data_IF_174411215562
#
_entry.id   IF_174411215562
#
_cell.length_a   1.000
_cell.length_b   1.000
_cell.length_c   1.000
_cell.angle_alpha   90.00
_cell.angle_beta   90.00
_cell.angle_gamma   90.00
#
_symmetry.space_group_name_H-M   'P 1'
#
loop_
_entity.id
_entity.type
_entity.pdbx_description
1 polymer ?
#
# COMPACT_ATOMS: atom_id res chain seq x y z
N UNK A 1 12.68 14.14 21.70
CA UNK A 1 14.10 14.41 21.10
C UNK A 1 14.82 13.02 20.73
N UNK A 2 15.34 13.02 19.92
CA UNK A 2 16.54 12.20 19.37
C UNK A 2 17.21 11.12 20.09
N UNK A 3 17.60 10.07 20.90
CA UNK A 3 18.26 9.33 21.18
C UNK A 3 19.44 8.89 20.34
N UNK A 4 21.20 9.60 20.67
CA UNK A 4 21.99 8.84 20.19
C UNK A 4 22.29 7.75 20.53
N UNK A 5 22.87 7.06 19.56
CA UNK A 5 23.11 5.18 19.46
C UNK A 5 24.31 5.01 18.81
N UNK A 6 25.18 4.46 19.60
CA UNK A 6 26.47 3.94 18.88
C UNK A 6 26.35 3.26 18.16
N UNK A 7 26.77 2.77 16.80
CA UNK A 7 26.41 1.33 16.35
C UNK A 7 27.46 0.39 16.66
N UNK A 8 27.22 -0.64 17.69
CA UNK A 8 28.13 -1.38 17.39
C UNK A 8 27.99 -2.88 16.75
N UNK A 9 27.23 -3.09 15.51
CA UNK A 9 26.90 -3.97 14.86
C UNK A 9 25.35 -5.20 15.47
N UNK A 10 25.14 -4.14 16.11
CA UNK A 10 23.32 -5.15 16.89
C UNK A 10 22.30 -4.35 16.45
N UNK A 11 21.77 -4.08 15.73
CA UNK A 11 20.29 -3.56 15.19
C UNK A 11 19.09 -4.16 15.83
N UNK A 12 19.48 -5.56 16.82
CA UNK A 12 18.30 -6.75 17.10
C UNK A 12 17.56 -5.43 17.95
N UNK A 13 18.11 -5.38 18.79
CA UNK A 13 17.12 -4.57 20.23
C UNK A 13 16.13 -3.12 19.01
N UNK A 14 16.99 -2.52 18.37
CA UNK A 14 16.22 -1.30 17.78
C UNK A 14 14.97 -1.67 16.67
N UNK A 15 15.38 -3.35 15.69
CA UNK A 15 14.32 -4.01 15.06
C UNK A 15 13.66 -4.34 16.08
N UNK A 16 13.63 -5.05 16.80
CA UNK A 16 12.76 -5.16 18.12
C UNK A 16 11.28 -4.22 18.42
N UNK A 17 12.09 -3.53 18.54
CA UNK A 17 11.09 -2.36 18.94
C UNK A 17 10.55 -1.62 17.98
N UNK A 18 10.97 -1.08 17.44
CA UNK A 18 10.17 -0.98 15.58
C UNK A 18 9.14 -1.79 15.33
N UNK A 19 9.59 -3.68 15.30
CA UNK A 19 8.62 -4.11 15.04
C UNK A 19 7.30 -4.27 15.69
N UNK A 20 7.69 -4.19 17.08
CA UNK A 20 6.82 -4.44 18.66
C UNK A 20 5.75 -3.24 18.32
N UNK A 21 5.94 -2.03 17.61
CA UNK A 21 4.81 -0.80 16.91
C UNK A 21 3.84 -1.84 16.41
N UNK A 22 3.93 -2.85 15.38
CA UNK A 22 2.86 -3.80 14.80
C UNK A 22 2.37 -3.25 16.45
N UNK A 23 1.04 -3.19 16.41
CA UNK A 23 -0.10 -3.38 17.46
C UNK A 23 -0.13 -5.09 16.86
N UNK A 24 0.72 -5.78 18.18
CA UNK A 24 -0.05 -7.11 18.20
C UNK A 24 -1.16 -7.21 17.97
N UNK A 25 -2.05 -7.46 16.90
CA UNK A 25 -3.50 -7.75 16.50
C UNK A 25 -4.17 -8.58 17.75
N UNK A 26 -4.51 -7.77 19.07
CA UNK A 26 -4.96 -8.14 20.15
C UNK A 26 -5.63 -9.35 19.63
N UNK A 27 -6.00 -10.96 20.57
CA UNK A 27 -6.83 -11.51 20.09
C UNK A 27 -8.36 -10.43 20.00
N UNK A 28 -8.65 -9.85 21.01
CA UNK A 28 -10.16 -9.34 21.06
C UNK A 28 -10.39 -8.53 19.53
N UNK A 29 -9.36 -8.00 19.05
CA UNK A 29 -9.29 -6.87 17.41
C UNK A 29 -10.25 -7.81 17.10
N UNK A 30 -8.88 -9.59 16.57
CA UNK A 30 -9.47 -10.26 16.01
C UNK A 30 -10.43 -10.65 15.97
N UNK A 31 -10.86 -11.14 17.26
CA UNK A 31 -12.45 -11.82 17.39
C UNK A 31 -13.73 -10.66 17.16
N UNK A 32 -13.61 -9.69 17.16
CA UNK A 32 -14.44 -8.56 16.88
C UNK A 32 -14.89 -8.41 15.33
N UNK A 33 -13.13 -8.46 14.64
CA UNK A 33 -13.32 -8.48 13.22
C UNK A 33 -13.89 -9.39 12.79
N UNK A 34 -13.52 -10.81 13.43
CA UNK A 34 -14.31 -11.75 12.42
C UNK A 34 -15.60 -12.08 12.82
N UNK A 35 -16.10 -11.82 14.00
CA UNK A 35 -17.86 -11.73 14.41
C UNK A 35 -17.96 -10.26 13.16
N UNK A 36 -17.74 -9.61 13.00
CA UNK A 36 -18.56 -8.79 12.24
C UNK A 36 -18.20 -9.41 10.69
N UNK A 37 -16.73 -9.90 10.37
CA UNK A 37 -17.05 -10.69 8.96
C UNK A 37 -18.64 -11.66 8.72
N UNK A 38 -18.44 -12.65 9.98
CA UNK A 38 -19.52 -13.73 10.19
C UNK A 38 -20.97 -12.91 10.04
N UNK A 39 -21.01 -12.14 10.41
CA UNK A 39 -21.86 -11.51 10.37
C UNK A 39 -22.79 -10.41 9.44
N UNK A 40 -21.77 -10.26 8.49
CA UNK A 40 -21.88 -9.62 7.29
C UNK A 40 -22.47 -10.83 6.33
N UNK A 41 -21.45 -11.81 6.14
CA UNK A 41 -21.47 -13.13 5.74
C UNK A 41 -23.14 -13.86 5.54
N UNK A 42 -23.55 -13.77 6.96
CA UNK A 42 -24.94 -14.15 7.73
C UNK A 42 -26.20 -13.41 7.28
N UNK A 43 -26.09 -12.06 7.41
CA UNK A 43 -26.95 -11.31 7.36
C UNK A 43 -26.97 -9.98 6.29
N UNK A 44 -26.16 -9.75 5.98
CA UNK A 44 -25.88 -8.72 4.57
C UNK A 44 -25.75 -7.69 5.19
N UNK A 45 -26.88 -6.61 3.80
CA UNK A 45 -27.26 -5.52 4.08
C UNK A 45 -27.52 -5.10 5.49
N UNK A 46 -28.39 -5.99 6.14
CA UNK A 46 -28.93 -5.88 7.50
C UNK A 46 -28.03 -5.50 8.58
N UNK A 47 -27.19 -6.67 8.26
CA UNK A 47 -25.83 -6.01 9.44
C UNK A 47 -25.09 -5.08 9.52
N UNK A 48 -24.48 -4.19 7.56
CA UNK A 48 -24.09 -3.40 7.13
C UNK A 48 -24.57 -2.00 8.15
N UNK A 49 -25.98 -1.93 8.13
CA UNK A 49 -27.11 -0.93 8.15
C UNK A 49 -26.52 -0.77 9.94
N UNK A 50 -27.03 -1.64 10.21
CA UNK A 50 -26.66 -1.76 11.65
C UNK A 50 -24.94 -1.38 12.44
N UNK A 51 -23.84 -1.43 11.28
CA UNK A 51 -22.30 -1.37 12.25
C UNK A 51 -22.27 -0.20 11.46
N UNK A 52 -22.88 0.57 10.62
CA UNK A 52 -22.36 2.28 9.94
C UNK A 52 -23.55 2.73 10.95
N UNK A 53 -24.83 2.39 11.46
CA UNK A 53 -25.44 3.12 12.46
C UNK A 53 -24.40 3.14 14.09
N UNK A 54 -23.58 2.06 14.31
CA UNK A 54 -23.03 1.75 15.24
C UNK A 54 -21.79 2.73 15.55
N UNK A 55 -20.86 2.32 14.41
CA UNK A 55 -19.34 3.17 14.25
C UNK A 55 -19.34 4.15 13.64
N UNK A 56 -20.06 4.43 12.52
CA UNK A 56 -20.17 6.03 12.04
C UNK A 56 -21.05 6.88 12.29
N UNK A 57 -22.09 6.64 13.36
CA UNK A 57 -23.40 7.58 13.55
C UNK A 57 -24.36 7.80 12.33
N UNK A 58 -24.14 7.71 11.50
CA UNK A 58 -24.63 7.22 10.25
C UNK A 58 -26.16 6.93 9.95
N UNK A 59 -27.07 7.61 10.33
CA UNK A 59 -28.41 6.95 10.19
C UNK A 59 -29.01 6.36 9.04
N UNK A 60 -28.52 5.42 8.41
CA UNK A 60 -28.81 4.90 6.95
C UNK A 60 -30.25 4.53 7.15
N UNK A 61 -31.03 4.61 5.82
CA UNK A 61 -32.68 4.71 5.98
C UNK A 61 -32.55 2.93 5.43
N UNK A 62 -31.57 2.88 4.42
CA UNK A 62 -31.84 1.72 3.79
C UNK A 62 -30.68 1.50 2.77
N UNK A 63 -30.46 0.61 1.93
CA UNK A 63 -29.45 -0.03 1.23
C UNK A 63 -29.20 1.09 -0.22
N UNK A 64 -29.77 2.07 -0.23
CA UNK A 64 -30.09 2.89 -1.69
C UNK A 64 -29.09 4.51 -1.17
N UNK A 65 -29.05 4.02 0.36
CA UNK A 65 -28.20 4.71 0.83
C UNK A 65 -26.83 4.36 0.83
N UNK A 66 -26.18 3.54 0.12
CA UNK A 66 -25.05 2.88 0.70
C UNK A 66 -24.26 3.63 -0.66
N UNK A 67 -24.62 4.11 -1.71
CA UNK A 67 -24.04 5.06 -2.87
C UNK A 67 -23.69 6.60 -2.35
N UNK A 68 -22.80 7.36 -3.05
CA UNK A 68 -22.95 8.63 -3.04
C UNK A 68 -23.73 8.91 -4.69
N UNK A 69 -25.26 9.48 -4.72
CA UNK A 69 -25.84 9.86 -6.05
C UNK A 69 -25.37 10.94 -6.13
N UNK A 70 -25.55 10.85 -7.90
CA UNK A 70 -25.12 11.91 -8.67
C UNK A 70 -25.53 13.50 -8.16
N UNK A 71 -26.35 13.43 -7.25
CA UNK A 71 -26.99 15.03 -6.95
C UNK A 71 -25.69 15.12 -5.29
N UNK A 72 -25.48 14.36 -4.62
CA UNK A 72 -24.24 14.38 -3.81
C UNK A 72 -23.32 14.80 -4.19
N UNK A 73 -22.82 13.98 -5.51
CA UNK A 73 -21.12 14.71 -6.18
C UNK A 73 -21.47 16.05 -6.09
N UNK A 74 -22.45 16.27 -7.21
CA UNK A 74 -22.50 17.25 -7.37
C UNK A 74 -22.74 18.68 -6.33
N UNK A 75 -23.01 18.47 -5.68
CA UNK A 75 -23.46 19.34 -4.25
C UNK A 75 -21.46 19.62 -3.54
N UNK A 76 -21.27 17.81 -3.67
CA UNK A 76 -19.56 18.14 -2.90
C UNK A 76 -18.59 18.90 -4.25
N UNK A 77 -18.89 18.65 -5.44
CA UNK A 77 -17.93 19.35 -6.41
C UNK A 77 -17.87 21.19 -6.38
N UNK A 78 -18.95 21.39 -5.77
CA UNK A 78 -19.51 22.83 -5.70
C UNK A 78 -18.62 23.85 -4.82
N UNK A 79 -18.22 22.86 -3.89
CA UNK A 79 -17.59 22.96 -2.60
C UNK A 79 -15.79 22.94 -2.46
N UNK A 80 -15.59 22.57 -3.41
CA UNK A 80 -13.94 22.55 -3.48
C UNK A 80 -13.59 23.45 -5.13
N UNK A 81 -12.83 23.96 -4.60
CA UNK A 81 -12.26 25.05 -5.25
C UNK A 81 -11.55 24.40 -6.37
N UNK A 82 -11.27 25.36 -7.78
CA UNK A 82 -11.12 25.40 -8.56
C UNK A 82 -9.19 25.28 -9.21
N UNK A 83 -8.66 25.87 -8.31
CA UNK A 83 -7.65 25.82 -7.74
C UNK A 83 -6.96 24.43 -7.31
N UNK A 84 -7.75 24.04 -6.48
CA UNK A 84 -7.54 22.62 -6.16
C UNK A 84 -8.05 21.69 -6.75
N UNK A 85 -9.18 21.26 -7.93
CA UNK A 85 -9.23 20.85 -8.60
C UNK A 85 -7.99 20.94 -9.52
N UNK A 86 -7.42 21.40 -10.00
CA UNK A 86 -6.00 21.91 -11.13
C UNK A 86 -4.84 21.15 -10.59
N UNK A 87 -4.61 21.38 -9.19
CA UNK A 87 -3.39 20.32 -8.18
C UNK A 87 -3.82 18.83 -8.64
N UNK A 88 -4.78 18.39 -8.38
CA UNK A 88 -5.50 17.21 -8.63
C UNK A 88 -5.12 16.30 -9.40
N UNK A 89 -5.09 17.85 -10.78
CA UNK A 89 -5.26 16.96 -12.50
C UNK A 89 -3.90 17.28 -12.25
N UNK A 90 -3.03 17.69 -11.79
CA UNK A 90 -0.93 17.76 -11.79
C UNK A 90 -0.90 16.93 -11.24
N UNK A 91 -1.20 16.50 -10.00
CA UNK A 91 -0.41 15.40 -9.32
C UNK A 91 -1.21 14.09 -10.28
N UNK A 92 -2.43 13.76 -11.08
CA UNK A 92 -2.90 12.59 -11.42
C UNK A 92 -2.17 12.41 -12.86
N UNK A 93 -1.46 13.78 -13.88
CA UNK A 93 -0.22 13.96 -14.14
C UNK A 93 0.95 13.19 -13.96
N UNK A 94 1.37 13.36 -12.76
CA UNK A 94 2.71 13.02 -12.54
C UNK A 94 2.82 11.44 -12.24
N UNK A 95 1.64 11.35 -11.17
CA UNK A 95 1.47 9.89 -11.10
C UNK A 95 1.38 8.96 -12.70
N UNK A 96 0.76 9.41 -13.44
CA UNK A 96 0.41 8.18 -14.77
C UNK A 96 1.47 8.27 -15.57
N UNK A 97 2.56 9.58 -15.43
CA UNK A 97 3.73 9.75 -16.00
C UNK A 97 4.82 8.65 -15.34
N UNK A 98 4.64 8.43 -14.18
CA UNK A 98 5.63 7.48 -13.36
C UNK A 98 5.30 6.38 -13.96
N UNK A 99 3.80 5.75 -13.46
CA UNK A 99 3.37 4.37 -13.75
C UNK A 99 2.68 3.88 -15.38
N UNK A 100 2.84 4.43 -16.20
CA UNK A 100 2.71 4.19 -17.17
C UNK A 100 4.16 3.30 -17.82
N UNK A 101 5.17 3.61 -17.12
CA UNK A 101 6.45 2.99 -17.36
C UNK A 101 6.58 1.07 -16.60
N UNK A 102 5.54 1.43 -15.76
CA UNK A 102 4.93 -0.41 -15.04
C UNK A 102 4.23 -0.88 -15.92
N UNK A 103 3.87 -0.34 -17.09
CA UNK A 103 2.62 -1.46 -17.49
C UNK A 103 3.40 -2.83 -18.44
N UNK A 104 2.94 -3.86 -18.01
CA UNK A 104 3.17 -5.17 -18.62
C UNK A 104 2.68 -5.68 -19.80
N UNK A 105 3.42 -6.15 -20.53
CA UNK A 105 3.08 -6.99 -21.77
C UNK A 105 2.89 -8.52 -21.78
N UNK A 106 1.40 -8.84 -22.80
CA UNK A 106 1.41 -10.39 -23.08
C UNK A 106 2.35 -10.52 -23.60
N UNK A 107 3.36 -11.47 -23.57
CA UNK A 107 4.08 -12.50 -24.79
C UNK A 107 3.95 -13.61 -24.73
N UNK A 108 4.41 -14.05 -26.25
CA UNK A 108 4.82 -15.69 -27.11
C UNK A 108 5.79 -15.79 -27.60
N UNK A 109 6.53 -16.87 -27.42
CA UNK A 109 7.68 -17.79 -27.85
C UNK A 109 7.00 -18.87 -28.68
N UNK A 110 7.71 -18.76 -29.97
CA UNK A 110 7.16 -19.68 -31.15
C UNK A 110 8.72 -20.38 -31.22
N UNK A 111 8.73 -21.77 -30.71
CA UNK A 111 9.59 -23.35 -31.37
C UNK A 111 9.29 -23.42 -32.69
N UNK A 112 10.68 -23.60 -33.52
CA UNK A 112 10.92 -24.03 -34.69
C UNK A 112 9.52 -25.59 -35.38
N UNK A 113 9.42 -26.15 -34.04
CA UNK A 113 9.03 -27.35 -34.19
C UNK A 113 7.14 -27.16 -33.77
N UNK A 114 6.88 -25.98 -34.06
CA UNK A 114 5.74 -25.63 -33.74
C UNK A 114 4.84 -25.37 -32.45
N UNK A 115 5.83 -25.34 -31.41
CA UNK A 115 5.19 -25.53 -30.01
C UNK A 115 5.44 -24.13 -30.04
N UNK A 116 4.03 -23.11 -28.77
CA UNK A 116 3.70 -22.00 -28.13
C UNK A 116 3.78 -22.08 -27.18
N UNK A 117 4.57 -21.13 -26.60
CA UNK A 117 4.11 -20.93 -24.94
C UNK A 117 4.51 -19.43 -24.77
N UNK A 118 3.48 -19.26 -24.15
CA UNK A 118 3.36 -17.80 -23.57
C UNK A 118 2.99 -17.28 -22.19
N UNK A 119 2.61 -16.04 -21.96
CA UNK A 119 1.99 -15.48 -20.49
C UNK A 119 1.21 -14.48 -21.15
N UNK A 120 -0.14 -14.52 -20.87
CA UNK A 120 -1.11 -13.21 -21.06
C UNK A 120 -1.16 -12.66 -19.58
N UNK A 121 -1.26 -11.08 -19.81
CA UNK A 121 -1.05 -10.27 -18.82
C UNK A 121 -2.71 -9.76 -18.98
N UNK A 122 -3.39 -10.09 -17.67
CA UNK A 122 -4.81 -9.21 -17.70
C UNK A 122 -5.19 -8.82 -16.65
N UNK A 123 -6.01 -7.40 -16.64
CA UNK A 123 -6.23 -6.31 -15.39
C UNK A 123 -6.96 -7.55 -14.72
N UNK A 124 -6.77 -6.80 -13.09
CA UNK A 124 -8.16 -7.39 -12.17
C UNK A 124 -9.44 -7.41 -12.80
N UNK A 125 -10.75 -7.68 -12.71
CA UNK A 125 -11.67 -7.08 -13.44
C UNK A 125 -12.55 -6.00 -11.89
N UNK A 126 -12.55 -6.46 -10.95
CA UNK A 126 -12.98 -5.17 -9.95
C UNK A 126 -12.20 -5.09 -8.87
N UNK A 127 -11.83 -3.73 -8.45
CA UNK A 127 -11.38 -3.20 -7.42
C UNK A 127 -11.46 -2.14 -6.31
N UNK A 128 -11.78 -2.19 -5.26
CA UNK A 128 -12.35 -1.20 -4.04
C UNK A 128 -10.88 -0.91 -3.39
N UNK A 129 -10.62 0.89 -3.92
CA UNK A 129 -9.97 1.31 -2.96
C UNK A 129 -11.03 1.82 -1.79
N UNK A 130 -9.89 1.14 -0.14
CA UNK A 130 -10.36 1.94 0.81
C UNK A 130 -9.97 3.54 1.00
N UNK A 131 -10.53 4.15 1.33
CA UNK A 131 -10.16 5.64 1.98
C UNK A 131 -10.67 6.30 2.81
N UNK A 132 -9.89 6.78 4.06
CA UNK A 132 -10.18 6.88 4.81
C UNK A 132 -10.66 8.06 5.44
N UNK A 133 -11.69 7.99 5.85
CA UNK A 133 -12.53 9.10 6.49
C UNK A 133 -12.97 9.68 7.29
N UNK A 134 -11.78 9.51 8.49
CA UNK A 134 -11.80 10.35 9.55
C UNK A 134 -11.56 11.88 9.82
N UNK A 135 -10.82 11.84 10.74
CA UNK A 135 -10.55 13.08 11.02
C UNK A 135 -9.38 14.27 9.84
N UNK A 136 -8.69 13.66 9.24
CA UNK A 136 -8.06 13.59 7.81
C UNK A 136 -8.92 13.47 6.33
N UNK A 137 -9.35 14.07 5.66
CA UNK A 137 -9.86 13.08 4.53
C UNK A 137 -7.95 13.13 3.28
N UNK A 138 -8.23 12.24 2.67
CA UNK A 138 -6.94 11.35 2.08
C UNK A 138 -7.06 11.62 0.45
N UNK A 139 -7.71 12.43 -0.05
CA UNK A 139 -7.65 12.13 -1.53
C UNK A 139 -6.83 12.12 -2.63
N UNK A 140 -5.33 12.29 -2.10
CA UNK A 140 -4.28 11.80 -2.57
C UNK A 140 -4.29 10.21 -2.71
N UNK A 141 -4.44 9.67 -1.63
CA UNK A 141 -4.96 7.92 -1.90
C UNK A 141 -6.03 7.44 -2.56
N UNK A 142 -6.71 8.51 -3.05
CA UNK A 142 -7.47 8.39 -4.35
C UNK A 142 -6.89 8.16 -5.59
N UNK A 143 -6.08 9.08 -5.44
CA UNK A 143 -5.51 9.05 -7.12
C UNK A 143 -3.87 8.47 -7.16
N UNK A 144 -3.54 7.94 -5.69
CA UNK A 144 -1.90 6.90 -5.98
C UNK A 144 -2.86 5.34 -5.83
N UNK A 145 -4.13 4.94 -5.48
CA UNK A 145 -4.39 3.83 -5.88
C UNK A 145 -5.33 3.66 -7.29
N UNK A 146 -6.27 4.84 -7.78
CA UNK A 146 -6.91 4.46 -8.79
C UNK A 146 -5.82 4.95 -10.29
N UNK A 147 -4.98 5.72 -10.36
CA UNK A 147 -4.32 5.62 -11.18
C UNK A 147 -3.98 4.75 -12.13
N UNK A 148 -2.68 3.55 -10.83
CA UNK A 148 -2.11 2.58 -11.52
C UNK A 148 -2.91 1.76 -11.99
N UNK A 149 -4.66 1.51 -10.96
CA UNK A 149 -5.33 0.48 -11.38
C UNK A 149 -6.20 0.96 -12.73
N UNK A 150 -6.12 2.05 -13.02
CA UNK A 150 -7.13 2.40 -14.46
C UNK A 150 -5.51 2.40 -15.26
N UNK A 151 -4.20 2.36 -15.35
CA UNK A 151 -3.15 2.36 -16.51
C UNK A 151 -3.25 0.78 -16.19
N UNK A 152 -3.34 -0.50 -15.20
CA UNK A 152 -3.89 -1.52 -15.46
C UNK A 152 -4.67 -2.13 -16.28
N UNK A 153 -5.97 -1.39 -16.98
CA UNK A 153 -7.49 -1.89 -17.21
C UNK A 153 -7.86 -2.26 -16.66
N UNK A 154 -8.30 -1.72 -15.14
CA UNK A 154 -9.00 -2.00 -13.83
C UNK A 154 -10.49 -1.49 -14.82
N UNK A 155 -11.36 -2.15 -15.06
CA UNK A 155 -12.58 -1.24 -15.40
C UNK A 155 -13.73 -0.71 -14.43
N UNK A 156 -13.59 -1.63 -13.44
CA UNK A 156 -14.87 -1.59 -12.38
C UNK A 156 -13.97 -1.40 -11.03
N UNK A 157 -13.86 0.13 -10.80
CA UNK A 157 -12.99 0.89 -9.43
C UNK A 157 -14.42 1.59 -8.74
N UNK A 158 -14.30 0.93 -7.74
CA UNK A 158 -15.02 1.40 -6.59
C UNK A 158 -14.42 2.03 -4.98
N UNK A 159 -14.68 3.19 -5.06
CA UNK A 159 -14.07 3.75 -3.34
C UNK A 159 -15.40 2.91 -2.21
N UNK A 160 -14.61 2.74 -1.13
CA UNK A 160 -15.25 2.51 0.17
C UNK A 160 -14.71 3.31 1.22
N UNK A 161 -15.53 4.45 1.80
CA UNK A 161 -14.95 5.64 2.56
C UNK A 161 -16.00 5.84 3.56
N UNK A 162 -16.12 5.88 5.49
CA UNK A 162 -16.70 5.99 6.02
C UNK A 162 -17.13 7.29 5.95
N UNK A 163 -18.46 7.86 6.48
CA UNK A 163 -19.02 9.21 6.39
C UNK A 163 -19.32 9.65 7.86
N UNK A 164 -19.23 10.77 8.30
CA UNK A 164 -19.88 11.41 9.45
C UNK A 164 -21.40 11.21 9.51
N UNK A 165 -21.75 11.70 10.86
CA UNK A 165 -23.31 11.00 10.99
C UNK A 165 -24.03 12.06 10.10
N UNK A 166 -23.79 13.25 9.81
CA UNK A 166 -24.31 13.89 8.33
C UNK A 166 -24.44 12.95 6.82
N UNK A 167 -23.82 11.36 6.71
CA UNK A 167 -23.97 11.15 5.66
C UNK A 167 -23.52 11.44 4.50
N UNK A 168 -22.52 12.78 4.76
CA UNK A 168 -21.74 13.28 3.29
C UNK A 168 -20.54 12.92 3.35
N UNK A 169 -19.99 12.29 2.18
CA UNK A 169 -18.85 12.08 2.13
C UNK A 169 -17.83 13.58 1.82
N UNK A 170 -16.32 13.41 2.47
CA UNK A 170 -16.03 14.64 1.93
C UNK A 170 -15.51 15.71 0.46
N UNK A 171 -15.98 16.32 0.29
CA UNK A 171 -16.40 17.09 -1.00
C UNK A 171 -14.70 16.54 -1.30
N UNK A 172 -13.12 16.60 -1.09
CA UNK A 172 -12.58 16.67 -1.85
C UNK A 172 -12.12 14.94 -2.46
N UNK A 173 -12.44 13.91 -1.62
CA UNK A 173 -12.89 12.96 -1.93
C UNK A 173 -13.51 12.78 -2.95
N UNK A 174 -14.60 13.04 -3.17
CA UNK A 174 -15.25 13.30 -4.29
C UNK A 174 -14.59 13.89 -5.72
N UNK A 175 -13.80 14.78 -5.56
CA UNK A 175 -13.46 15.88 -6.43
C UNK A 175 -12.04 15.12 -6.95
N UNK A 176 -11.40 14.04 -6.08
CA UNK A 176 -10.23 13.21 -6.22
C UNK A 176 -10.79 11.89 -7.35
N UNK A 177 -11.84 11.17 -6.51
CA UNK A 177 -12.78 10.34 -7.39
C UNK A 177 -12.89 10.73 -8.89
N UNK A 178 -13.63 11.77 -9.18
CA UNK A 178 -14.50 12.60 -10.33
C UNK A 178 -12.70 12.54 -11.27
N UNK A 179 -11.63 13.48 -10.78
CA UNK A 179 -10.20 13.72 -11.78
C UNK A 179 -9.31 12.14 -11.65
N UNK A 180 -9.58 11.07 -11.15
CA UNK A 180 -8.89 9.77 -11.46
C UNK A 180 -10.22 8.34 -11.92
N UNK A 181 -11.43 9.34 -12.30
CA UNK A 181 -12.44 8.70 -13.46
C UNK A 181 -13.15 7.60 -12.18
N UNK A 182 -13.19 7.46 -11.28
CA UNK A 182 -13.98 6.40 -10.07
C UNK A 182 -15.34 7.13 -10.14
N UNK A 183 -16.09 6.38 -10.39
CA UNK A 183 -17.89 6.78 -10.52
C UNK A 183 -18.45 6.44 -9.36
N UNK A 184 -18.29 4.92 -8.67
CA UNK A 184 -19.17 4.69 -7.28
C UNK A 184 -18.32 4.80 -6.44
N UNK A 185 -18.65 5.42 -5.06
CA UNK A 185 -18.24 5.82 -4.07
C UNK A 185 -19.24 5.26 -3.10
N UNK A 186 -19.09 4.23 -2.31
CA UNK A 186 -20.06 3.83 -1.21
C UNK A 186 -20.08 4.22 0.19
N UNK A 187 -20.63 4.82 0.99
CA UNK A 187 -20.77 5.59 2.16
C UNK A 187 -20.83 4.62 3.59
N UNK A 188 -19.72 3.55 3.15
CA UNK A 188 -19.40 2.70 4.29
C UNK A 188 -18.18 2.53 4.80
N UNK A 189 -16.94 2.24 5.66
CA UNK A 189 -15.94 2.22 5.69
C UNK A 189 -15.88 1.10 7.07
N UNK A 190 -14.56 0.99 7.84
CA UNK A 190 -14.00 0.47 9.22
C UNK A 190 -14.17 -1.08 8.49
N UNK A 191 -13.92 -2.64 9.38
CA UNK A 191 -14.42 -3.74 9.11
C UNK A 191 -15.24 -4.24 8.85
N UNK A 192 -16.39 -3.72 8.44
CA UNK A 192 -17.78 -3.84 8.34
C UNK A 192 -17.40 -3.52 6.82
N UNK A 193 -17.29 -2.43 6.70
CA UNK A 193 -17.35 -1.51 4.59
C UNK A 193 -16.34 -2.72 4.38
N UNK A 194 -15.12 -3.49 4.66
CA UNK A 194 -14.19 -3.98 4.03
C UNK A 194 -14.67 -5.60 3.88
N UNK A 195 -15.40 -6.27 5.07
CA UNK A 195 -16.59 -7.26 5.12
C UNK A 195 -17.67 -7.36 4.08
N UNK A 196 -18.08 -6.49 4.04
CA UNK A 196 -19.05 -6.23 2.97
C UNK A 196 -18.94 -6.14 1.76
N UNK A 197 -17.49 -5.62 0.91
CA UNK A 197 -17.14 -5.42 -0.23
C UNK A 197 -16.58 -6.41 -0.91
N UNK A 198 -15.87 -7.37 0.71
CA UNK A 198 -14.74 -8.68 -0.38
C UNK A 198 -15.81 -9.64 -0.23
N UNK A 199 -17.43 -10.14 0.38
CA UNK A 199 -17.99 -10.89 0.71
C UNK A 199 -19.45 -10.68 -0.18
N UNK A 200 -19.27 -9.65 -0.87
CA UNK A 200 -20.59 -9.06 -0.90
C UNK A 200 -21.86 -9.17 0.08
N UNK A 201 -22.72 -8.59 -0.66
CA UNK A 201 -24.28 -8.55 -0.19
C UNK A 201 -24.97 -8.38 -0.59
N UNK A 202 -26.48 -8.43 -0.57
CA UNK A 202 -28.23 -8.34 -1.63
C UNK A 202 -27.89 -7.77 -3.15
N UNK A 203 -26.84 -6.31 -2.43
CA UNK A 203 -27.12 -5.02 -2.96
C UNK A 203 -25.73 -4.94 -3.45
N UNK A 204 -24.68 -5.49 -2.83
CA UNK A 204 -23.11 -4.90 -2.84
C UNK A 204 -22.11 -6.13 -3.52
N UNK A 205 -22.22 -5.78 -5.14
CA UNK A 205 -21.40 -6.69 -5.15
C UNK A 205 -20.10 -6.98 -5.11
N UNK A 206 -19.33 -7.66 -4.68
CA UNK A 206 -17.84 -8.20 -3.74
C UNK A 206 -17.18 -8.01 -5.20
N UNK A 207 -15.65 -7.39 -4.57
CA UNK A 207 -14.44 -7.31 -5.59
C UNK A 207 -13.46 -8.20 -5.15
N UNK A 208 -12.30 -8.31 -6.04
CA UNK A 208 -11.53 -9.07 -6.59
C UNK A 208 -10.25 -8.90 -5.54
N UNK A 209 -10.13 -7.48 -5.57
CA UNK A 209 -8.98 -7.09 -4.79
C UNK A 209 -9.36 -5.77 -4.13
N UNK A 210 -8.56 -5.23 -2.71
CA UNK A 210 -9.28 -4.26 -2.44
C UNK A 210 -7.82 -3.70 -1.41
N UNK A 211 -7.38 -2.61 -1.96
CA UNK A 211 -6.01 -1.44 -1.53
C UNK A 211 -6.32 -0.05 -0.85
N UNK A 212 -5.69 0.21 -0.52
CA UNK A 212 -5.64 1.47 0.42
C UNK A 212 -5.32 1.34 2.05
N UNK A 213 -4.57 2.41 2.84
CA UNK A 213 -4.67 2.12 4.17
C UNK A 213 -5.66 2.37 5.07
N UNK A 214 -5.68 1.74 5.97
CA UNK A 214 -6.81 1.79 7.12
C UNK A 214 -6.31 1.52 8.75
N UNK A 215 -7.38 1.75 9.44
CA UNK A 215 -6.89 1.87 11.02
C UNK A 215 -6.80 0.14 11.48
N UNK A 216 -6.39 0.09 12.47
CA UNK A 216 -6.34 -1.54 13.03
C UNK A 216 -7.63 -2.19 12.65
N UNK A 217 -8.84 -2.42 13.09
CA UNK A 217 -9.69 -3.01 12.70
C UNK A 217 -9.80 -3.43 10.83
N UNK A 218 -9.42 -2.28 10.03
CA UNK A 218 -9.36 -2.11 8.67
C UNK A 218 -8.38 -3.06 8.12
N UNK A 219 -7.38 -2.83 8.40
CA UNK A 219 -5.97 -3.93 8.54
C UNK A 219 -6.00 -5.51 8.64
N UNK A 220 -6.96 -5.68 9.63
CA UNK A 220 -7.33 -6.77 10.41
C UNK A 220 -8.22 -7.53 9.66
N UNK A 221 -9.36 -6.34 9.45
CA UNK A 221 -10.29 -7.25 8.16
C UNK A 221 -9.51 -7.57 6.84
N UNK A 222 -9.10 -6.39 6.09
CA UNK A 222 -8.14 -7.23 5.07
C UNK A 222 -7.48 -8.43 4.89
N UNK A 223 -6.53 -8.45 6.13
CA UNK A 223 -5.71 -9.69 6.26
C UNK A 223 -6.70 -10.99 6.46
N UNK A 224 -7.83 -10.82 6.97
CA UNK A 224 -8.68 -12.19 7.54
C UNK A 224 -9.80 -12.26 6.39
N UNK A 225 -9.78 -11.68 5.24
CA UNK A 225 -10.46 -11.59 4.06
C UNK A 225 -9.69 -12.03 3.23
N UNK A 226 -8.53 -11.67 3.02
CA UNK A 226 -7.13 -12.36 2.10
C UNK A 226 -7.23 -14.02 1.89
N UNK A 227 -7.23 -14.49 0.56
CA UNK A 227 -7.97 -15.86 0.07
C UNK A 227 -9.49 -15.66 -0.02
N UNK A 228 -10.12 -14.77 -0.10
CA UNK A 228 -11.61 -14.59 -0.56
C UNK A 228 -11.39 -13.55 -1.56
N UNK A 229 -10.51 -12.66 -1.08
CA UNK A 229 -10.45 -11.22 -1.67
C UNK A 229 -8.90 -11.16 -1.55
N UNK A 230 -8.13 -9.94 -2.58
CA UNK A 230 -6.57 -10.25 -2.90
C UNK A 230 -6.39 -8.55 -2.08
N UNK A 231 -5.54 -8.27 -1.25
CA UNK A 231 -4.99 -7.50 -0.77
C UNK A 231 -3.21 -6.51 -1.68
N UNK A 232 -3.16 -5.27 -1.01
CA UNK A 232 -2.38 -4.56 -1.33
C UNK A 232 -1.31 -5.24 -0.17
N UNK A 233 -1.27 -4.79 1.13
CA UNK A 233 -0.45 -5.25 2.31
C UNK A 233 -1.16 -5.01 3.55
N UNK A 234 -0.45 -5.79 4.71
CA UNK A 234 -0.92 -5.23 6.27
C UNK A 234 0.05 -3.90 6.16
N UNK A 235 -0.73 -2.89 6.19
CA UNK A 235 0.08 -1.82 6.54
C UNK A 235 0.43 -1.68 8.29
N UNK A 236 1.48 -1.26 8.63
CA UNK A 236 1.90 -0.56 10.13
C UNK A 236 2.19 0.48 10.14
N UNK A 237 2.46 1.45 11.17
CA UNK A 237 2.67 2.54 11.56
C UNK A 237 3.69 3.03 10.31
N UNK A 238 3.50 4.40 10.02
CA UNK A 238 4.47 4.81 8.82
C UNK A 238 6.05 5.09 9.18
N UNK A 239 6.90 5.13 8.64
CA UNK A 239 8.59 5.25 9.39
C UNK A 239 8.99 6.07 8.04
N UNK A 240 10.16 6.90 8.48
CA UNK A 240 11.16 7.52 7.99
C UNK A 240 12.40 6.80 8.08
N UNK A 241 13.06 6.96 7.69
CA UNK A 241 14.76 6.86 7.78
C UNK A 241 15.83 7.84 7.01
N UNK A 242 16.10 8.68 7.29
CA UNK A 242 17.02 9.39 6.62
C UNK A 242 18.45 9.18 7.53
N UNK A 243 19.55 8.83 6.05
CA UNK A 243 21.00 8.90 6.24
C UNK A 243 21.45 10.12 5.38
N UNK A 244 22.18 10.92 6.42
CA UNK A 244 22.68 12.38 6.17
C UNK A 244 24.56 11.85 6.76
N UNK A 245 25.27 12.56 5.85
CA UNK A 245 26.57 12.62 5.85
C UNK A 245 26.44 14.68 6.79
N UNK A 246 27.92 14.72 7.17
CA UNK A 246 28.21 16.14 7.68
C UNK A 246 28.24 17.34 7.48
N UNK A 247 27.54 17.20 6.10
CA UNK A 247 26.98 17.95 5.24
C UNK A 247 25.80 18.67 5.12
N UNK A 248 25.05 17.60 5.09
CA UNK A 248 23.82 18.00 5.24
C UNK A 248 22.86 18.61 6.16
N UNK A 249 22.05 19.10 6.00
CA UNK A 249 21.43 20.62 6.50
C UNK A 249 20.57 20.03 7.53
N UNK A 250 20.71 20.54 8.98
CA UNK A 250 20.35 19.87 10.37
C UNK A 250 18.69 20.54 9.90
N UNK A 251 18.55 20.96 9.54
CA UNK A 251 16.93 21.86 9.26
C UNK A 251 16.07 21.16 8.83
N UNK A 252 16.75 20.56 7.46
CA UNK A 252 15.58 19.85 6.61
C UNK A 252 16.03 18.29 7.08
N UNK A 253 16.63 17.76 7.96
CA UNK A 253 16.39 16.60 8.38
C UNK A 253 15.39 16.47 9.65
N UNK A 254 15.69 17.63 10.48
CA UNK A 254 14.66 18.04 11.25
C UNK A 254 13.36 18.21 11.26
N UNK A 255 13.07 18.48 10.02
CA UNK A 255 11.77 18.42 9.06
C UNK A 255 10.63 17.24 9.22
N UNK A 256 11.38 16.36 8.17
CA UNK A 256 11.44 15.41 7.53
C UNK A 256 11.03 14.60 8.49
N UNK A 257 11.97 14.06 10.00
CA UNK A 257 11.56 13.50 10.36
C UNK A 257 10.38 13.70 11.33
N UNK A 258 10.28 14.53 11.36
CA UNK A 258 8.53 15.48 12.11
C UNK A 258 7.54 14.95 11.09
N UNK A 259 7.58 15.38 9.19
CA UNK A 259 6.50 14.71 9.05
C UNK A 259 5.87 13.70 8.69
N UNK A 260 7.43 12.66 9.31
CA UNK A 260 6.22 11.38 9.22
C UNK A 260 5.88 11.40 10.69
N UNK A 261 6.82 11.98 11.78
CA UNK A 261 6.31 11.74 13.43
C UNK A 261 5.25 12.23 13.82
N UNK A 262 4.78 13.13 12.86
CA UNK A 262 2.97 13.83 12.70
C UNK A 262 2.05 12.81 12.17
N UNK A 263 2.38 11.61 12.26
CA UNK A 263 1.20 11.13 11.48
C UNK A 263 0.81 10.08 12.34
N UNK A 264 1.08 9.56 13.51
CA UNK A 264 1.02 8.85 14.58
C UNK A 264 2.22 8.86 15.47
N UNK A 265 1.45 8.27 16.88
CA UNK A 265 2.08 8.13 18.04
C UNK A 265 2.98 7.10 17.89
N UNK A 266 2.31 6.48 17.25
CA UNK A 266 3.45 4.92 16.83
C UNK A 266 4.54 5.27 15.48
N UNK A 267 4.37 6.40 14.71
CA UNK A 267 5.46 6.57 13.96
C UNK A 267 6.38 6.34 14.19
N UNK A 268 7.77 5.95 13.42
CA UNK A 268 8.94 6.12 13.31
C UNK A 268 10.13 7.14 12.89
N UNK A 269 10.41 7.71 12.95
CA UNK A 269 11.26 8.65 12.77
C UNK A 269 13.23 8.50 12.83
N UNK A 270 13.90 7.74 12.35
CA UNK A 270 14.89 7.33 12.41
C UNK A 270 16.34 8.30 11.71
N UNK A 271 17.59 8.87 12.15
CA UNK A 271 18.36 9.26 11.82
C UNK A 271 19.53 8.43 11.72
N UNK A 272 20.35 7.96 10.51
CA UNK A 272 21.59 7.36 10.60
C UNK A 272 22.75 8.15 9.93
N UNK A 273 23.46 8.09 10.47
CA UNK A 273 24.57 9.55 10.17
C UNK A 273 25.62 9.32 10.65
N UNK A 274 27.33 9.51 10.10
CA UNK A 274 28.37 9.56 10.60
C UNK A 274 28.84 10.85 11.41
N UNK A 275 27.90 12.12 11.26
CA UNK A 275 28.47 12.99 12.45
C UNK A 275 27.52 13.17 13.36
N UNK A 276 28.15 12.94 14.79
CA UNK A 276 27.52 13.51 15.93
C UNK A 276 26.93 14.85 16.12
N UNK A 277 27.78 15.83 15.49
CA UNK A 277 27.37 16.76 15.63
C UNK A 277 26.08 17.32 14.96
N UNK A 278 25.86 16.53 13.73
CA UNK A 278 25.02 16.49 12.95
C UNK A 278 23.39 16.28 13.66
N UNK A 279 23.62 15.16 14.46
CA UNK A 279 22.70 14.42 15.54
C UNK A 279 22.49 15.65 16.32
N UNK A 280 23.29 16.39 17.23
CA UNK A 280 23.09 17.06 17.97
C UNK A 280 22.43 18.32 17.70
N UNK A 281 23.06 18.84 16.51
CA UNK A 281 21.94 19.96 15.27
C UNK A 281 20.72 19.56 15.14
N UNK A 282 20.86 18.18 14.76
CA UNK A 282 19.25 17.99 14.43
C UNK A 282 18.25 18.21 15.82
N UNK A 283 18.82 17.62 16.69
CA UNK A 283 17.99 17.92 18.65
C UNK A 283 17.89 19.39 18.17
N UNK A 284 18.50 20.37 18.33
CA UNK A 284 18.55 21.59 18.50
C UNK A 284 17.27 22.20 17.59
N UNK A 285 17.05 21.92 16.43
CA UNK A 285 16.02 22.09 15.13
C UNK A 285 14.98 21.54 15.58
N UNK A 286 14.58 20.05 16.12
CA UNK A 286 13.20 19.52 15.99
C UNK A 286 13.19 20.47 17.37
N UNK A 287 13.03 20.46 18.47
CA UNK A 287 12.97 21.60 19.05
C UNK A 287 12.59 22.88 18.57
N UNK A 288 13.15 23.97 18.21
CA UNK A 288 13.06 24.91 17.19
C UNK A 288 11.67 24.75 16.75
N UNK A 289 11.03 23.64 15.70
CA UNK A 289 10.65 24.04 14.73
C UNK A 289 9.18 23.48 15.25
N UNK A 290 9.46 22.11 16.22
CA UNK A 290 7.76 21.62 17.09
C UNK A 290 7.42 22.84 17.60
N UNK A 291 7.93 23.46 18.26
CA UNK A 291 7.40 24.86 19.31
C UNK A 291 6.34 25.54 18.38
N UNK A 292 6.17 25.66 16.84
CA UNK A 292 4.66 25.89 16.18
C UNK A 292 4.03 24.90 15.26
N UNK A 293 4.40 23.82 15.41
CA UNK A 293 3.39 23.16 14.87
C UNK A 293 2.28 21.99 15.48
N UNK A 294 1.17 22.33 15.11
CA UNK A 294 0.14 22.46 16.01
C UNK A 294 -0.25 20.15 16.01
N UNK A 295 0.54 19.50 15.83
CA UNK A 295 0.65 18.32 16.13
C UNK A 295 1.71 17.49 17.30
N UNK A 296 2.36 18.61 17.43
CA UNK A 296 3.25 18.64 18.59
C UNK A 296 3.35 17.44 19.79
N UNK A 297 2.27 17.59 19.88
CA UNK A 297 1.98 16.53 21.13
C UNK A 297 2.19 14.98 20.52
N UNK A 298 1.56 14.94 19.25
CA UNK A 298 1.65 13.37 18.54
C UNK A 298 3.77 13.17 18.42
N UNK A 299 4.14 14.67 17.53
CA UNK A 299 5.36 14.38 16.98
C UNK A 299 6.46 14.00 17.96
N UNK A 300 6.09 14.13 19.46
CA UNK A 300 6.99 14.14 20.89
C UNK A 300 7.02 13.02 20.97
N UNK A 301 5.53 12.32 21.36
CA UNK A 301 5.60 10.77 21.93
C UNK A 301 6.04 10.19 20.64
N UNK A 302 5.77 10.38 19.25
CA UNK A 302 6.34 9.43 17.97
C UNK A 302 8.19 9.48 18.85
N UNK A 303 8.75 11.01 18.53
CA UNK A 303 10.24 10.91 18.61
C UNK A 303 10.70 10.16 19.95
N UNK A 304 10.38 10.65 20.77
CA UNK A 304 10.47 9.81 22.07
C UNK A 304 10.60 8.34 22.40
N UNK A 305 9.50 8.05 21.83
CA UNK A 305 9.14 6.33 21.57
C UNK A 305 9.85 5.67 20.52
N UNK A 306 9.87 5.71 18.88
CA UNK A 306 10.58 5.43 17.98
C UNK A 306 11.33 6.51 17.33
N UNK A 307 11.60 7.18 17.98
CA UNK A 307 13.03 8.29 17.36
C UNK A 307 14.10 7.47 17.62
N UNK A 308 15.33 8.05 17.05
CA UNK A 308 16.33 7.84 17.62
C UNK A 308 17.79 8.57 16.52
N UNK A 309 18.65 8.58 16.74
CA UNK A 309 20.05 9.00 15.80
C UNK A 309 20.89 7.72 15.80
N UNK A 310 21.27 7.16 15.17
CA UNK A 310 22.16 5.66 14.92
C UNK A 310 23.46 6.39 14.26
N UNK A 311 24.54 6.45 15.00
CA UNK A 311 25.39 6.84 14.83
C UNK A 311 26.91 5.45 14.48
N UNK A 312 27.30 6.09 12.97
CA UNK A 312 28.03 5.02 12.19
C UNK A 312 29.54 5.50 12.10
N UNK A 313 30.35 4.36 11.72
CA UNK A 313 31.69 5.26 11.11
C UNK A 313 31.66 5.58 9.84
N UNK A 314 30.67 4.94 8.56
CA UNK A 314 30.75 5.13 7.58
C UNK A 314 29.41 4.64 6.71
N UNK A 315 29.26 5.82 5.81
CA UNK A 315 28.41 5.65 4.53
C UNK A 315 27.73 4.13 4.32
N UNK A 316 28.99 3.35 4.20
CA UNK A 316 28.09 1.60 3.70
C UNK A 316 27.93 1.03 5.01
N UNK A 317 27.81 1.66 6.54
CA UNK A 317 27.43 0.72 7.46
C UNK A 317 25.97 1.92 7.58
N UNK A 318 25.69 3.00 7.03
CA UNK A 318 24.56 3.19 7.02
C UNK A 318 24.03 3.01 6.14
N UNK A 319 23.66 2.45 5.21
CA UNK A 319 23.63 1.36 4.07
C UNK A 319 23.30 0.21 4.61
N UNK A 320 24.10 -0.69 4.91
CA UNK A 320 23.88 -2.02 6.03
C UNK A 320 22.64 -1.66 7.09
N UNK A 321 22.57 -0.43 7.91
CA UNK A 321 21.93 -0.20 9.00
C UNK A 321 20.70 -0.34 8.28
N UNK A 322 20.50 0.65 7.14
CA UNK A 322 19.16 0.57 6.76
C UNK A 322 18.44 -0.68 6.01
N UNK A 323 19.13 -0.95 4.78
CA UNK A 323 18.80 -2.21 4.56
C UNK A 323 18.62 -3.46 5.09
N UNK A 324 19.21 -3.54 6.57
CA UNK A 324 18.67 -4.15 7.94
C UNK A 324 16.97 -3.96 8.34
N UNK A 325 16.91 -2.79 8.81
CA UNK A 325 15.46 -1.90 8.97
C UNK A 325 14.49 -2.21 8.07
N UNK A 326 14.86 -1.89 6.90
CA UNK A 326 14.09 -1.84 5.68
C UNK A 326 12.79 -0.85 6.03
N UNK A 327 12.86 -0.04 5.57
CA UNK A 327 12.07 1.57 5.89
C UNK A 327 11.06 1.34 5.02
N UNK A 328 10.02 1.84 5.65
CA UNK A 328 9.06 2.44 4.31
C UNK A 328 9.50 3.62 3.65
N UNK A 329 10.04 4.93 4.23
CA UNK A 329 10.83 5.49 3.52
C UNK A 329 12.39 5.88 3.86
N UNK A 330 12.96 5.94 2.61
CA UNK A 330 14.28 6.07 3.11
C UNK A 330 14.64 7.49 2.25
N UNK A 331 15.16 8.60 2.90
CA UNK A 331 16.09 9.39 2.57
C UNK A 331 17.47 9.90 2.48
N UNK A 332 18.24 9.98 1.66
CA UNK A 332 19.59 10.06 1.42
C UNK A 332 20.08 11.47 1.43
N UNK A 333 20.25 12.02 1.93
CA UNK A 333 21.28 13.28 2.16
C UNK A 333 22.50 13.23 2.46
N UNK A 334 23.02 12.88 1.40
CA UNK A 334 24.53 13.23 1.18
C UNK A 334 25.09 13.90 0.18
N UNK A 335 26.58 14.39 0.11
CA UNK A 335 26.96 15.07 -1.65
C UNK A 335 26.58 14.35 -2.80
N UNK A 336 26.65 13.17 -2.89
CA UNK A 336 26.08 12.69 -4.00
C UNK A 336 25.02 11.30 -4.32
N UNK A 337 23.89 11.66 -3.71
CA UNK A 337 22.68 10.53 -3.35
C UNK A 337 22.60 9.91 -4.37
N UNK A 338 22.91 10.17 -5.81
CA UNK A 338 22.46 9.38 -6.71
C UNK A 338 23.16 7.86 -7.20
N UNK A 339 24.61 8.46 -6.51
CA UNK A 339 25.53 7.14 -6.28
C UNK A 339 25.14 6.51 -5.39
N UNK A 340 24.53 6.52 -4.19
CA UNK A 340 24.44 5.66 -3.54
C UNK A 340 22.93 4.84 -3.86
N UNK A 341 22.71 4.31 -5.02
CA UNK A 341 21.52 3.52 -5.47
C UNK A 341 21.79 1.91 -5.04
N UNK A 342 23.24 2.01 -5.73
CA UNK A 342 24.09 0.45 -5.87
C UNK A 342 23.60 -0.73 -4.43
N UNK A 343 23.98 0.63 -3.43
CA UNK A 343 24.04 0.34 -1.78
C UNK A 343 22.46 -0.02 -1.16
N UNK A 344 21.53 0.31 -1.82
CA UNK A 344 19.92 0.34 -1.04
C UNK A 344 19.41 -1.19 -1.47
N UNK A 345 19.23 -1.95 -1.04
CA UNK A 345 18.24 -2.93 -1.51
C UNK A 345 17.49 -3.09 -0.66
N UNK A 346 16.67 -2.52 0.34
CA UNK A 346 15.08 -2.71 0.80
C UNK A 346 14.71 -1.05 1.66
N UNK A 347 13.90 -0.58 1.04
CA UNK A 347 12.88 0.83 0.96
C UNK A 347 11.98 0.29 0.70
N UNK A 348 10.88 0.70 0.76
CA UNK A 348 9.47 1.23 0.15
C UNK A 348 9.98 2.30 -0.78
N UNK A 349 10.26 3.42 -0.37
CA UNK A 349 10.52 4.56 -1.15
C UNK A 349 11.62 5.24 -1.03
N UNK A 350 12.47 5.91 -2.01
CA UNK A 350 13.61 6.47 -1.20
C UNK A 350 14.20 7.74 -2.49
N UNK A 351 14.16 8.55 -1.74
CA UNK A 351 14.50 10.27 -1.67
C UNK A 351 15.71 10.91 -1.72
N UNK A 352 16.27 10.85 -3.16
CA UNK A 352 17.82 11.18 -3.17
C UNK A 352 18.04 12.94 -2.97
N UNK A 353 18.41 13.56 -2.47
CA UNK A 353 19.13 14.79 -1.86
C UNK A 353 18.42 15.67 -1.28
N UNK A 354 18.83 17.07 -1.15
CA UNK A 354 17.74 17.93 0.22
C UNK A 354 16.75 18.57 -0.44
N UNK A 355 16.37 17.87 -1.68
CA UNK A 355 15.29 18.88 -2.27
C UNK A 355 14.22 17.28 -2.52
N UNK A 356 14.65 16.53 -2.41
CA UNK A 356 13.67 15.63 -2.71
C UNK A 356 13.20 14.80 -1.02
N UNK A 357 12.52 15.94 -0.10
CA UNK A 357 11.76 15.36 1.16
C UNK A 357 10.47 14.47 1.00
N UNK A 358 10.08 13.75 1.67
CA UNK A 358 9.10 12.53 1.96
C UNK A 358 8.03 13.32 1.62
N UNK A 359 7.24 14.29 2.02
CA UNK A 359 6.05 14.40 1.67
C UNK A 359 5.86 15.29 -0.45
N UNK A 360 7.13 15.18 -0.80
CA UNK A 360 7.01 15.23 -2.14
C UNK A 360 6.58 13.82 -2.97
N UNK A 361 7.32 13.10 -2.37
CA UNK A 361 6.36 11.55 -2.65
C UNK A 361 5.37 11.34 -2.65
N UNK A 362 4.28 11.82 -1.42
CA UNK A 362 2.99 11.81 -1.00
C UNK A 362 2.33 12.37 -1.79
N UNK A 363 2.71 13.44 -2.35
CA UNK A 363 1.69 14.43 -3.12
C UNK A 363 2.33 14.68 -4.23
N UNK A 364 3.56 15.18 -4.91
CA UNK A 364 3.89 15.38 -6.64
C UNK A 364 5.00 14.68 -7.30
N UNK A 365 5.74 14.02 -6.72
CA UNK A 365 6.85 13.35 -7.26
C UNK A 365 6.23 11.99 -8.09
N UNK A 366 4.91 11.64 -8.56
CA UNK A 366 4.40 10.44 -8.83
C UNK A 366 4.76 9.17 -9.03
N UNK A 367 5.66 9.03 -7.88
CA UNK A 367 5.91 7.88 -7.39
C UNK A 367 4.78 7.59 -6.54
N UNK A 368 4.38 6.52 -6.16
CA UNK A 368 3.42 5.92 -5.11
C UNK A 368 3.72 5.93 -3.54
N UNK A 369 2.51 5.96 -2.93
CA UNK A 369 3.05 6.66 -1.48
C UNK A 369 2.04 5.07 -0.30
N UNK A 370 1.26 4.55 -1.14
CA UNK A 370 0.99 3.42 -0.16
C UNK A 370 2.02 2.15 -0.55
N UNK A 371 2.96 2.09 0.82
CA UNK A 371 4.22 1.45 0.92
C UNK A 371 4.67 0.33 1.45
N UNK A 372 5.27 -0.35 1.86
CA UNK A 372 5.51 -1.72 2.65
C UNK A 372 6.19 -0.60 3.72
N UNK A 373 5.44 -0.93 5.53
CA UNK A 373 5.97 -0.76 6.57
C UNK A 373 6.38 -1.89 7.56
N UNK A 374 7.18 -1.50 8.25
CA UNK A 374 7.56 -2.54 9.24
C UNK A 374 8.54 -3.59 9.12
N UNK A 375 9.40 -3.06 7.97
CA UNK A 375 10.70 -3.86 7.52
C UNK A 375 10.31 -4.63 6.39
N UNK A 376 8.74 -4.63 6.06
CA UNK A 376 8.32 -5.63 4.91
C UNK A 376 8.64 -5.62 3.17
N UNK A 377 9.76 -4.12 3.40
CA UNK A 377 10.13 -3.56 2.14
C UNK A 377 11.20 -4.72 1.58
N UNK A 378 11.46 -5.84 2.53
CA UNK A 378 12.24 -6.98 2.15
C UNK A 378 12.37 -7.94 1.04
N UNK A 379 10.35 -7.84 0.99
CA UNK A 379 9.57 -8.57 0.20
C UNK A 379 8.23 -7.95 -0.54
N UNK A 380 7.74 -7.15 0.28
CA UNK A 380 6.60 -6.26 -0.92
C UNK A 380 7.43 -4.75 -1.47
N UNK A 381 6.52 -4.36 -2.04
CA UNK A 381 6.83 -3.33 -3.38
C UNK A 381 6.16 -2.36 -2.64
N UNK A 382 6.35 -0.66 -3.12
CA UNK A 382 4.81 0.18 -3.25
C UNK A 382 4.15 -0.65 -4.39
N UNK A 383 2.99 0.13 -4.09
CA UNK A 383 1.88 -0.08 -4.85
C UNK A 383 2.18 0.19 -6.06
N UNK A 384 1.63 -0.19 -7.19
CA UNK A 384 2.25 -0.78 -8.80
C UNK A 384 0.83 -0.76 -9.28
N UNK A 385 1.45 -0.32 -10.93
CA UNK A 385 0.28 -1.15 -12.20
C UNK A 385 0.33 -2.81 -11.73
N UNK A 386 1.46 -3.66 -11.57
CA UNK A 386 1.80 -4.73 -11.52
C UNK A 386 0.64 -5.45 -10.06
N UNK A 387 0.44 -4.55 -9.26
CA UNK A 387 -0.62 -5.17 -8.36
C UNK A 387 -2.02 -5.41 -8.70
N UNK A 388 -1.94 -4.74 -9.84
CA UNK A 388 -3.47 -4.78 -10.59
C UNK A 388 -3.77 -5.59 -11.62
N UNK A 389 -2.74 -6.72 -11.80
CA UNK A 389 -2.92 -7.11 -12.98
C UNK A 389 -2.90 -8.91 -12.67
N UNK A 390 -3.00 -9.83 -13.51
CA UNK A 390 -2.48 -11.41 -13.30
C UNK A 390 -2.30 -11.81 -14.39
N UNK A 391 -0.89 -12.98 -14.31
CA UNK A 391 -0.59 -13.78 -15.26
C UNK A 391 -0.92 -14.83 -15.13
N UNK A 392 -1.20 -15.06 -16.66
CA UNK A 392 -1.62 -16.67 -16.95
C UNK A 392 -0.81 -17.17 -17.80
N UNK A 393 -0.16 -18.32 -17.83
CA UNK A 393 0.67 -19.28 -18.41
C UNK A 393 -0.51 -20.01 -19.98
N UNK A 394 0.17 -19.86 -20.88
CA UNK A 394 -0.43 -20.90 -22.11
C UNK A 394 0.70 -21.40 -22.69
N UNK A 395 0.31 -22.71 -23.14
CA UNK A 395 0.94 -23.70 -23.66
C UNK A 395 0.19 -24.51 -25.42
N UNK A 396 0.97 -24.65 -26.23
CA UNK A 396 0.25 -25.38 -27.67
C UNK A 396 1.16 -26.39 -27.96
N UNK A 397 0.91 -27.62 -28.21
CA UNK A 397 1.77 -28.89 -28.46
C UNK A 397 1.74 -29.25 -29.46
N UNK A 398 1.75 -29.10 -31.07
CA UNK A 398 1.27 -30.31 -32.10
C UNK A 398 2.01 -31.73 -31.64
N UNK A 399 1.01 -32.63 -32.26
CA UNK A 399 0.39 -33.94 -31.75
C UNK A 399 1.87 -34.60 -31.80
N UNK A 400 2.64 -34.22 -33.05
CA UNK A 400 4.25 -35.40 -33.00
C UNK A 400 4.98 -34.81 -31.87
N UNK A 401 5.14 -33.58 -31.61
CA UNK A 401 5.75 -32.91 -30.65
C UNK A 401 5.65 -33.59 -29.47
N UNK A 402 4.57 -33.58 -29.04
CA UNK A 402 3.65 -34.29 -27.47
C UNK A 402 4.31 -36.05 -27.44
N UNK A 403 4.09 -36.77 -28.61
CA UNK A 403 4.44 -37.93 -29.18
C UNK A 403 6.08 -38.28 -28.45
N UNK A 404 6.86 -37.23 -28.65
CA UNK A 404 8.54 -37.18 -28.12
C UNK A 404 8.92 -37.16 -27.04
N UNK A 405 7.79 -36.40 -26.32
CA UNK A 405 7.59 -36.37 -24.62
C UNK A 405 6.98 -38.00 -23.95
N UNK A 406 5.98 -38.45 -24.74
CA UNK A 406 5.19 -39.31 -24.59
C UNK A 406 5.64 -40.23 -23.35
N UNK A 407 6.86 -41.00 -23.71
CA UNK A 407 7.29 -41.77 -22.28
C UNK A 407 7.84 -41.71 -20.96
N UNK A 408 8.72 -39.95 -20.95
CA UNK A 408 9.00 -39.24 -20.01
C UNK A 408 7.68 -38.31 -19.21
N UNK A 409 7.30 -37.76 -20.05
CA UNK A 409 5.75 -37.58 -18.91
C UNK A 409 5.08 -38.72 -17.91
N UNK A 410 4.62 -39.90 -18.88
CA UNK A 410 4.26 -40.83 -17.96
C UNK A 410 5.13 -41.62 -16.94
N UNK A 411 6.53 -41.43 -17.35
CA UNK A 411 7.30 -41.91 -15.92
C UNK A 411 7.43 -41.14 -14.97
N UNK A 412 7.36 -39.76 -15.31
CA UNK A 412 7.65 -38.66 -14.51
C UNK A 412 6.37 -38.81 -13.61
N UNK A 413 5.13 -38.56 -14.09
CA UNK A 413 3.85 -38.94 -13.47
C UNK A 413 3.56 -40.40 -12.33
N UNK A 414 4.25 -41.21 -13.46
CA UNK A 414 3.85 -42.66 -12.48
C UNK A 414 5.01 -42.67 -11.36
N UNK A 415 6.25 -41.93 -11.05
CA UNK A 415 7.20 -41.76 -9.96
C UNK A 415 6.48 -41.00 -8.78
N UNK A 416 5.97 -40.27 -9.33
CA UNK A 416 4.86 -39.55 -8.10
C UNK A 416 3.70 -39.84 -7.78
N UNK A 417 3.74 -41.37 -8.36
CA UNK A 417 1.84 -42.01 -8.20
C UNK A 417 0.67 -41.54 -8.75
N UNK A 418 0.96 -40.43 -9.72
CA UNK A 418 -0.25 -39.98 -10.19
C UNK A 418 -0.69 -41.11 -11.76
N UNK A 419 -0.80 -42.25 -11.59
CA UNK A 419 -1.09 -42.62 -12.77
C UNK A 419 -2.11 -42.00 -13.89
N UNK A 420 -3.35 -41.24 -13.08
CA UNK A 420 -4.48 -41.08 -14.29
C UNK A 420 -3.55 -39.80 -15.09
N UNK A 421 -2.20 -38.55 -14.74
CA UNK A 421 -1.74 -38.10 -15.23
C UNK A 421 -0.68 -38.67 -16.07
N UNK A 422 -0.34 -40.05 -16.00
CA UNK A 422 0.06 -40.78 -17.06
C UNK A 422 -0.80 -41.00 -18.60
N UNK A 423 -1.84 -41.71 -17.89
CA UNK A 423 -2.90 -42.24 -19.01
C UNK A 423 -3.22 -41.39 -19.59
N UNK A 424 -3.44 -40.17 -19.01
CA UNK A 424 -3.97 -38.60 -19.62
C UNK A 424 -3.19 -38.46 -21.08
N UNK A 425 -1.72 -39.07 -20.84
CA UNK A 425 -0.76 -38.63 -22.44
C UNK A 425 -1.15 -39.83 -23.13
N UNK A 426 -1.06 -41.14 -22.44
CA UNK A 426 -0.88 -42.41 -23.17
C UNK A 426 -2.01 -42.60 -24.18
N UNK A 427 -3.75 -42.05 -23.79
CA UNK A 427 -4.88 -41.96 -24.39
C UNK A 427 -4.65 -41.63 -25.07
N UNK A 428 -4.03 -40.32 -25.22
CA UNK A 428 -3.93 -39.37 -26.89
C UNK A 428 -2.72 -39.95 -28.34
N UNK A 429 -2.33 -41.58 -28.12
CA UNK A 429 -1.67 -42.08 -28.47
C UNK A 429 -1.84 -43.53 -28.68
N UNK A 430 -3.44 -43.84 -28.14
CA UNK A 430 -4.25 -45.53 -28.81
C UNK A 430 -4.69 -45.15 -29.87
N UNK A 431 -4.67 -46.21 -30.70
CA UNK A 431 -5.32 -45.84 -32.12
C UNK A 431 -6.98 -46.28 -31.64
N UNK A 432 -7.51 -45.89 -32.59
CA UNK A 432 -9.15 -46.00 -32.64
C UNK A 432 -9.55 -47.61 -32.84
#
# INVERSE_FOLDING_TARGET
>A
MLKVIEYDGNLKEIAQKLNNRKEEISIEVNNAVNDIINDIRKNGNQALINYCRKFDGYQIKDENDFVVSNQEKEEALKQVDQDYIRILERTKQQITEFHKNQIDKSWSLYKDNGVIMGQMVRPIERVALYVPGGTAAYPSTVLMNAIPAKLAGVKDLVIITPVKADGKVNPVIVAAAKVSGVDTIYKFGGAQGVAAIANGTETIEKVDKIVGPGNIFVATAKKLSYGVVDIDMVAGPSEVLVIADENANPKYIAADLMSQAEHDKLASAMLVTTSKELAEKVNVELKRQMAYLSRKEIIEESLQNYGGAILVKDLKEAFEVSNYLAPEHLEVLVEKPVNTLPYIKNAGSIFLGEYSPEPLGDYMSGTNHVLPTGGTAKFYSALGVYDFVKYSSYSYYPKDVLETFKDDVQTFAKSEGLDAHANSIAVRFEEE
#
